data_IF_939296363047
#
_entry.id   IF_939296363047
#
_cell.length_a   1.000
_cell.length_b   1.000
_cell.length_c   1.000
_cell.angle_alpha   90.00
_cell.angle_beta   90.00
_cell.angle_gamma   90.00
#
_symmetry.space_group_name_H-M   'P 1'
#
loop_
_entity.id
_entity.type
_entity.pdbx_description
1 polymer ?
#
# COMPACT_ATOMS: atom_id res chain seq x y z
N UNK A 1 17.79 -11.45 -23.69
CA UNK A 1 16.91 -10.20 -23.51
C UNK A 1 17.80 -8.98 -24.05
N UNK A 2 17.39 -8.37 -25.09
CA UNK A 2 18.09 -6.93 -24.93
C UNK A 2 17.93 -5.80 -23.57
N UNK A 3 18.92 -5.79 -23.04
CA UNK A 3 18.86 -4.69 -21.78
C UNK A 3 18.61 -2.99 -22.27
N UNK A 4 17.82 -2.30 -20.98
CA UNK A 4 16.90 -1.43 -21.38
C UNK A 4 17.20 -0.44 -20.45
N UNK A 5 18.76 0.07 -20.55
CA UNK A 5 19.16 0.78 -19.68
C UNK A 5 18.76 2.43 -19.55
N UNK A 6 18.05 2.74 -18.14
CA UNK A 6 17.68 3.68 -17.81
C UNK A 6 18.13 4.42 -17.05
N UNK A 7 17.89 6.45 -17.03
CA UNK A 7 18.45 7.12 -15.84
C UNK A 7 17.33 8.30 -15.85
N UNK A 8 17.73 8.82 -14.56
CA UNK A 8 16.59 9.82 -14.47
C UNK A 8 16.54 11.13 -15.72
N UNK A 9 15.66 11.67 -16.09
CA UNK A 9 15.43 12.61 -17.21
C UNK A 9 15.27 13.72 -16.35
N UNK A 10 16.34 14.31 -16.22
CA UNK A 10 16.41 15.71 -16.09
C UNK A 10 16.38 17.12 -17.71
N UNK A 11 16.96 17.56 -18.38
CA UNK A 11 16.81 18.43 -19.61
C UNK A 11 16.88 17.27 -20.52
N UNK A 12 17.18 15.99 -20.98
CA UNK A 12 17.23 14.94 -22.08
C UNK A 12 17.13 14.11 -21.54
N UNK A 13 16.94 13.00 -22.34
CA UNK A 13 16.82 11.32 -22.08
C UNK A 13 17.94 10.90 -21.38
N UNK A 14 18.08 9.87 -20.64
CA UNK A 14 19.07 9.33 -19.55
C UNK A 14 20.37 10.44 -19.26
N UNK A 15 19.77 11.53 -19.25
CA UNK A 15 21.49 12.35 -19.02
C UNK A 15 21.18 12.46 -17.46
N UNK A 16 20.79 11.86 -16.30
CA UNK A 16 20.94 11.26 -15.65
C UNK A 16 20.65 13.03 -14.38
N UNK A 17 20.14 13.42 -14.79
CA UNK A 17 20.09 14.91 -13.77
C UNK A 17 18.91 14.29 -12.78
N UNK A 18 19.29 14.79 -11.27
CA UNK A 18 17.87 14.97 -10.52
C UNK A 18 17.71 16.11 -9.75
N UNK A 19 17.08 16.31 -9.18
CA UNK A 19 16.99 17.30 -7.43
C UNK A 19 16.91 16.40 -6.83
N UNK A 20 17.50 17.09 -5.26
CA UNK A 20 17.43 16.43 -4.38
C UNK A 20 17.47 17.80 -3.26
N UNK A 21 16.10 17.45 -2.44
CA UNK A 21 16.34 17.74 -1.26
C UNK A 21 16.28 17.03 0.35
N UNK A 22 17.07 17.99 1.10
CA UNK A 22 17.36 17.60 2.45
C UNK A 22 17.56 18.71 3.44
N UNK A 23 17.35 17.91 4.64
CA UNK A 23 17.51 19.19 5.58
C UNK A 23 19.02 18.73 6.37
N UNK A 24 19.83 19.35 6.96
CA UNK A 24 21.26 18.84 7.65
C UNK A 24 21.21 19.39 9.14
N UNK A 25 21.43 18.58 10.22
CA UNK A 25 21.46 18.95 11.87
C UNK A 25 22.79 19.97 11.82
N UNK A 26 22.81 21.31 11.12
CA UNK A 26 23.55 22.23 11.39
C UNK A 26 23.74 23.67 10.94
N UNK A 27 23.83 24.17 11.80
CA UNK A 27 23.58 25.89 11.29
C UNK A 27 24.17 25.95 9.63
N UNK A 28 23.52 27.33 9.21
CA UNK A 28 24.10 27.66 7.58
C UNK A 28 25.37 28.48 7.78
N UNK A 29 26.01 27.62 7.08
CA UNK A 29 27.22 28.52 6.51
C UNK A 29 27.81 27.57 5.51
N UNK A 30 29.03 28.36 4.54
CA UNK A 30 29.67 27.72 3.68
C UNK A 30 30.17 26.30 3.73
N UNK A 31 30.71 26.12 4.96
CA UNK A 31 30.87 24.64 5.98
C UNK A 31 29.89 23.65 5.41
N UNK A 32 28.37 24.28 6.07
CA UNK A 32 27.00 23.28 5.60
C UNK A 32 26.82 23.31 3.63
N UNK A 33 27.07 24.25 3.49
CA UNK A 33 27.16 23.84 1.82
C UNK A 33 28.30 23.08 1.59
N UNK A 34 29.20 22.45 1.77
CA UNK A 34 29.82 21.78 1.88
C UNK A 34 30.04 20.42 2.39
N UNK A 35 29.59 20.73 3.06
CA UNK A 35 29.09 19.46 3.66
C UNK A 35 27.95 18.66 2.59
N UNK A 36 27.00 19.60 2.25
CA UNK A 36 25.71 18.68 1.51
C UNK A 36 25.99 18.29 0.28
N UNK A 37 27.41 19.01 -0.36
CA UNK A 37 27.98 18.34 -1.84
C UNK A 37 28.61 17.70 -1.28
N UNK A 38 29.42 16.66 -0.53
CA UNK A 38 29.71 15.97 0.03
C UNK A 38 29.01 14.78 0.12
N UNK A 39 28.02 15.38 1.13
CA UNK A 39 26.68 14.26 1.73
C UNK A 39 26.40 13.64 -0.39
N UNK A 40 25.85 14.62 -1.15
CA UNK A 40 25.30 14.01 -2.47
C UNK A 40 26.40 13.40 -2.99
N UNK A 41 27.81 13.83 -2.95
CA UNK A 41 28.86 12.33 -3.66
C UNK A 41 28.80 11.20 -3.07
N UNK A 42 28.32 10.92 -1.80
CA UNK A 42 28.19 10.03 -1.00
C UNK A 42 27.04 8.95 -1.58
N UNK A 43 26.08 9.79 -2.05
CA UNK A 43 25.25 8.64 -2.23
C UNK A 43 25.50 8.45 -4.12
N UNK A 44 26.51 8.82 -4.70
CA UNK A 44 26.80 8.33 -5.64
C UNK A 44 26.28 8.96 -7.10
N UNK A 45 26.58 10.48 -6.53
CA UNK A 45 26.58 11.75 -7.12
C UNK A 45 27.57 12.48 -7.81
N UNK A 46 27.59 13.07 -9.35
CA UNK A 46 28.51 13.66 -10.08
C UNK A 46 27.79 15.39 -10.01
N UNK A 47 28.63 16.43 -10.39
CA UNK A 47 28.26 17.24 -10.79
C UNK A 47 27.12 18.22 -10.03
N UNK A 48 27.57 18.03 -8.63
CA UNK A 48 26.77 18.31 -7.58
C UNK A 48 27.04 19.79 -7.56
N UNK A 49 25.75 20.68 -7.48
CA UNK A 49 25.75 21.80 -7.00
C UNK A 49 24.32 22.14 -6.54
N UNK A 50 24.62 22.71 -4.93
CA UNK A 50 24.05 23.27 -4.21
C UNK A 50 23.41 24.95 -4.85
N UNK A 51 22.02 24.79 -4.77
CA UNK A 51 21.65 26.16 -5.61
C UNK A 51 20.59 26.66 -4.74
N UNK A 52 20.29 26.13 -3.44
CA UNK A 52 19.58 26.79 -2.31
C UNK A 52 20.09 26.15 -1.23
N UNK A 53 20.37 27.38 0.09
CA UNK A 53 20.39 26.86 1.17
C UNK A 53 19.49 27.85 2.02
N UNK A 54 18.76 27.33 3.16
CA UNK A 54 17.91 28.32 4.16
C UNK A 54 18.13 27.92 5.32
N UNK A 55 17.80 28.40 6.20
CA UNK A 55 17.91 28.37 7.96
C UNK A 55 16.45 27.89 8.00
N UNK A 56 16.24 26.53 8.18
CA UNK A 56 14.28 26.44 8.85
C UNK A 56 14.07 26.24 10.50
N UNK A 57 15.01 26.15 11.05
CA UNK A 57 15.12 26.78 12.79
C UNK A 57 16.99 26.63 13.35
N UNK A 58 17.26 26.71 14.45
CA UNK A 58 18.48 26.91 14.87
C UNK A 58 19.23 25.44 14.94
N UNK A 59 20.23 25.64 14.30
CA UNK A 59 20.86 24.40 13.66
C UNK A 59 20.22 23.55 12.60
N UNK A 60 19.57 23.76 12.08
CA UNK A 60 18.53 22.89 10.84
C UNK A 60 19.09 23.77 9.83
N UNK A 61 19.70 23.56 8.72
CA UNK A 61 19.53 24.11 7.16
C UNK A 61 18.86 22.77 6.31
N UNK A 62 17.86 23.67 5.64
CA UNK A 62 17.91 22.90 4.50
C UNK A 62 18.63 23.28 2.94
N UNK A 63 18.61 22.32 2.26
CA UNK A 63 19.01 22.58 1.13
C UNK A 63 18.57 22.19 -0.40
N UNK A 64 18.82 22.40 -1.69
CA UNK A 64 18.13 22.05 -2.63
C UNK A 64 19.77 21.85 -3.56
N UNK A 65 19.75 21.10 -3.89
CA UNK A 65 20.84 20.20 -4.82
C UNK A 65 20.51 19.51 -6.47
N UNK A 66 21.09 20.18 -7.05
CA UNK A 66 21.43 19.28 -8.43
C UNK A 66 22.08 18.52 -9.00
N UNK A 67 22.42 17.59 -9.09
CA UNK A 67 23.55 16.62 -9.25
C UNK A 67 23.41 15.36 -10.62
N UNK A 68 23.94 14.90 -11.14
CA UNK A 68 23.92 13.68 -12.02
C UNK A 68 24.11 12.62 -11.24
N UNK A 69 22.79 11.61 -11.36
CA UNK A 69 23.23 10.19 -10.98
C UNK A 69 23.84 9.17 -11.68
N UNK A 70 25.06 8.78 -10.82
CA UNK A 70 25.40 7.23 -12.03
C UNK A 70 25.06 6.31 -12.15
N UNK A 71 24.00 5.88 -11.30
CA UNK A 71 23.69 4.47 -11.40
C UNK A 71 22.73 3.89 -12.70
N UNK A 72 22.57 3.32 -13.17
CA UNK A 72 21.50 3.23 -14.25
C UNK A 72 21.08 1.60 -14.16
N UNK A 73 19.74 1.54 -14.61
CA UNK A 73 18.82 0.58 -14.65
C UNK A 73 18.37 0.37 -15.64
N UNK A 74 18.70 -1.61 -15.40
CA UNK A 74 18.12 -2.40 -16.92
C UNK A 74 16.85 -2.56 -16.40
N UNK A 75 16.13 -1.83 -16.98
CA UNK A 75 14.20 -1.72 -16.93
C UNK A 75 13.50 -3.13 -16.85
N UNK A 76 14.59 -3.80 -18.20
CA UNK A 76 13.86 -5.03 -18.63
C UNK A 76 14.17 -6.34 -17.63
N UNK A 77 15.10 -6.01 -16.94
CA UNK A 77 15.30 -6.66 -15.83
C UNK A 77 14.32 -6.37 -13.89
N UNK A 78 13.54 -5.50 -14.39
CA UNK A 78 13.11 -4.62 -13.55
C UNK A 78 11.86 -6.21 -13.12
N UNK A 79 11.83 -6.82 -11.79
CA UNK A 79 10.25 -7.72 -12.03
C UNK A 79 9.38 -7.02 -10.70
N UNK A 80 8.20 -6.49 -11.29
CA UNK A 80 7.40 -6.16 -10.39
C UNK A 80 6.02 -6.76 -10.48
N UNK A 81 5.26 -7.12 -9.47
CA UNK A 81 4.50 -8.48 -9.17
C UNK A 81 3.20 -7.30 -9.25
N UNK A 82 2.64 -7.41 -10.34
CA UNK A 82 1.25 -6.43 -10.22
C UNK A 82 -0.02 -6.87 -10.49
N UNK A 83 -0.71 -6.78 -9.43
CA UNK A 83 -2.23 -7.30 -8.96
C UNK A 83 -2.81 -7.68 -10.01
N UNK A 84 -2.78 -8.13 -11.40
CA UNK A 84 -3.50 -8.04 -12.64
C UNK A 84 -5.40 -8.78 -12.37
N UNK A 85 -6.20 -7.59 -11.83
CA UNK A 85 -7.35 -8.00 -11.46
C UNK A 85 -8.37 -7.60 -12.60
N UNK A 86 -9.31 -8.61 -12.96
CA UNK A 86 -10.13 -8.31 -14.10
C UNK A 86 -11.23 -7.41 -13.28
N UNK A 87 -11.40 -6.16 -13.07
CA UNK A 87 -11.92 -6.11 -12.64
C UNK A 87 -13.88 -6.27 -13.14
N UNK A 88 -14.46 -6.73 -12.22
CA UNK A 88 -16.13 -7.19 -12.71
C UNK A 88 -16.78 -5.72 -12.40
N UNK A 89 -18.43 -6.11 -13.22
CA UNK A 89 -19.19 -5.30 -12.96
C UNK A 89 -20.08 -5.68 -11.88
N UNK A 90 -20.69 -4.48 -11.26
CA UNK A 90 -21.97 -4.63 -10.52
C UNK A 90 -23.10 -6.11 -10.55
N UNK A 91 -23.69 -6.77 -11.64
CA UNK A 91 -24.26 -7.26 -11.78
C UNK A 91 -23.40 -8.69 -12.11
N UNK A 92 -22.36 -8.79 -12.80
CA UNK A 92 -21.29 -10.15 -12.66
C UNK A 92 -20.98 -10.40 -11.07
N UNK A 93 -20.60 -9.79 -10.01
CA UNK A 93 -20.15 -9.56 -9.19
C UNK A 93 -21.20 -10.41 -8.26
N UNK A 94 -22.58 -9.61 -8.08
CA UNK A 94 -23.76 -10.39 -7.44
C UNK A 94 -24.17 -11.64 -8.13
N UNK A 95 -24.51 -11.55 -9.22
CA UNK A 95 -24.37 -13.01 -10.17
C UNK A 95 -23.53 -14.26 -9.85
N UNK A 96 -22.42 -13.69 -9.67
CA UNK A 96 -21.45 -15.04 -9.20
C UNK A 96 -21.40 -15.14 -7.64
N UNK A 97 -21.73 -14.29 -6.93
CA UNK A 97 -21.93 -14.62 -5.64
C UNK A 97 -23.29 -15.47 -5.30
N UNK A 98 -24.33 -15.33 -6.20
CA UNK A 98 -25.58 -15.51 -5.74
C UNK A 98 -25.27 -17.31 -6.28
N UNK A 99 -24.68 -17.24 -7.18
CA UNK A 99 -24.41 -18.87 -8.08
C UNK A 99 -23.44 -19.49 -7.14
N UNK A 100 -22.18 -19.49 -7.04
CA UNK A 100 -21.18 -19.89 -6.21
C UNK A 100 -21.46 -20.23 -4.86
N UNK A 101 -21.41 -18.60 -4.20
CA UNK A 101 -21.34 -18.72 -3.00
C UNK A 101 -23.22 -19.55 -2.30
N UNK A 102 -24.11 -19.72 -2.61
CA UNK A 102 -25.56 -19.47 -2.10
C UNK A 102 -25.60 -18.77 -1.17
N UNK A 103 -25.03 -17.84 -0.47
CA UNK A 103 -25.26 -16.85 0.60
C UNK A 103 -24.38 -15.78 0.55
N UNK A 104 -23.87 -14.76 1.38
CA UNK A 104 -23.95 -13.47 1.20
C UNK A 104 -22.36 -13.46 1.88
N UNK A 105 -21.64 -12.92 1.13
CA UNK A 105 -20.01 -13.04 1.55
C UNK A 105 -19.39 -12.10 2.64
N UNK A 106 -19.32 -12.28 3.66
CA UNK A 106 -18.65 -11.29 4.69
C UNK A 106 -17.70 -11.03 4.89
N UNK A 107 -17.72 -9.50 4.78
CA UNK A 107 -16.33 -9.08 4.83
C UNK A 107 -16.30 -8.38 6.37
N UNK A 108 -14.99 -8.43 6.86
CA UNK A 108 -15.13 -7.19 8.45
C UNK A 108 -13.84 -6.39 8.02
N UNK A 109 -14.14 -5.51 8.22
CA UNK A 109 -12.83 -4.32 7.92
C UNK A 109 -12.14 -3.33 9.02
N UNK A 110 -10.92 -3.20 9.37
CA UNK A 110 -10.38 -2.21 10.33
C UNK A 110 -9.45 -1.36 9.96
N UNK A 111 -9.33 0.06 10.34
CA UNK A 111 -7.90 0.44 10.62
C UNK A 111 -6.72 0.09 11.68
N UNK A 112 -6.91 -0.73 12.10
CA UNK A 112 -5.78 -1.41 12.61
C UNK A 112 -4.40 -1.08 13.30
N UNK A 113 -4.03 -1.28 14.85
CA UNK A 113 -3.06 -0.57 15.93
C UNK A 113 -3.62 0.74 16.63
N UNK A 114 -2.43 1.61 16.10
CA UNK A 114 -2.71 2.90 16.80
C UNK A 114 -3.21 4.05 15.61
N UNK A 115 -3.44 3.38 14.28
CA UNK A 115 -3.94 4.24 13.21
C UNK A 115 -5.43 5.09 13.41
N UNK A 116 -5.59 6.46 13.41
CA UNK A 116 -7.00 6.82 13.44
C UNK A 116 -7.59 7.06 11.85
N UNK A 117 -6.90 7.23 10.96
CA UNK A 117 -7.43 6.97 9.68
C UNK A 117 -8.15 5.97 9.03
N UNK A 118 -9.53 6.63 8.94
CA UNK A 118 -10.52 5.62 8.40
C UNK A 118 -10.55 5.93 6.94
N UNK A 119 -10.35 6.97 6.26
CA UNK A 119 -10.90 7.15 5.23
C UNK A 119 -10.57 5.97 4.25
N UNK A 120 -9.47 5.30 4.11
CA UNK A 120 -9.18 3.96 3.11
C UNK A 120 -10.09 3.20 3.56
N UNK A 121 -9.99 2.44 4.57
CA UNK A 121 -11.18 1.45 5.29
C UNK A 121 -13.11 2.10 4.60
N UNK A 122 -13.01 2.97 5.10
CA UNK A 122 -14.19 3.56 4.38
C UNK A 122 -14.79 3.54 2.94
N UNK A 123 -13.46 3.89 2.11
CA UNK A 123 -13.65 3.97 0.66
C UNK A 123 -13.69 2.91 0.22
N UNK A 124 -13.17 1.92 0.55
CA UNK A 124 -13.77 0.27 0.67
C UNK A 124 -14.92 -0.16 0.61
N UNK A 125 -15.58 0.30 1.85
CA UNK A 125 -16.51 -0.46 2.42
C UNK A 125 -17.42 -0.11 2.80
N UNK A 126 -17.44 1.51 3.17
CA UNK A 126 -18.90 2.17 2.92
C UNK A 126 -19.31 2.57 1.68
N UNK A 127 -21.21 2.59 1.65
CA UNK A 127 -21.64 3.22 0.59
C UNK A 127 -21.04 4.20 -0.66
N UNK A 128 -20.04 4.96 0.43
CA UNK A 128 -20.09 6.21 -0.45
C UNK A 128 -18.71 6.14 -1.07
N UNK A 129 -17.91 5.18 -1.13
CA UNK A 129 -17.11 4.61 -2.09
C UNK A 129 -16.18 5.71 -2.59
N UNK A 130 -14.84 5.61 -3.46
CA UNK A 130 -13.92 6.43 -3.65
C UNK A 130 -14.30 6.21 -4.73
N UNK A 131 -13.79 7.68 -6.00
CA UNK A 131 -13.58 8.38 -7.21
C UNK A 131 -14.87 7.53 -8.17
N UNK A 132 -16.24 7.71 -7.77
CA UNK A 132 -17.58 7.10 -8.67
C UNK A 132 -17.54 5.43 -8.47
N UNK A 133 -17.23 5.42 -7.85
CA UNK A 133 -17.06 3.64 -7.38
C UNK A 133 -17.29 3.39 -5.93
N UNK A 134 -18.73 2.89 -5.93
CA UNK A 134 -19.30 2.90 -4.82
C UNK A 134 -18.38 1.69 -3.84
N UNK A 135 -18.70 2.19 -2.67
CA UNK A 135 -17.84 0.76 -1.08
C UNK A 135 -18.34 -0.96 -1.71
N UNK A 136 -18.49 -1.45 -1.11
CA UNK A 136 -18.78 -3.09 -0.58
C UNK A 136 -20.19 -2.73 -0.20
N UNK A 137 -20.06 -2.04 0.47
CA UNK A 137 -22.20 -2.06 0.55
C UNK A 137 -23.01 -1.98 0.16
N UNK A 138 -22.68 -1.38 -1.48
CA UNK A 138 -23.63 -1.34 -2.67
C UNK A 138 -23.80 -2.90 -2.83
N UNK A 139 -22.99 -3.98 -2.92
CA UNK A 139 -23.11 -5.38 -3.12
C UNK A 139 -24.38 -5.72 -2.11
N UNK A 140 -25.78 -5.96 -3.23
CA UNK A 140 -26.34 -6.75 -2.03
C UNK A 140 -26.03 -8.65 -1.80
N UNK A 141 -25.07 -9.05 -2.12
CA UNK A 141 -24.73 -10.26 -2.25
C UNK A 141 -23.44 -10.34 -1.07
N UNK A 142 -23.12 -9.09 -0.45
CA UNK A 142 -21.85 -8.55 0.44
C UNK A 142 -22.35 -8.46 1.80
N UNK A 143 -22.16 -8.49 2.58
CA UNK A 143 -22.37 -8.38 4.16
C UNK A 143 -21.36 -7.99 4.63
N UNK A 144 -21.19 -6.38 4.84
CA UNK A 144 -19.72 -5.36 5.37
C UNK A 144 -20.04 -5.28 6.94
N UNK A 145 -18.95 -5.38 7.63
CA UNK A 145 -18.97 -4.76 9.06
C UNK A 145 -17.11 -4.30 9.09
N UNK A 146 -17.78 -2.97 8.87
CA UNK A 146 -17.04 -1.88 9.50
C UNK A 146 -16.88 -1.51 10.20
N UNK A 147 -15.28 -1.61 11.10
CA UNK A 147 -14.79 -1.63 12.59
C UNK A 147 -14.22 -0.01 12.83
N UNK A 148 -14.40 0.91 11.86
CA UNK A 148 -13.40 1.88 12.11
C UNK A 148 -11.92 2.25 12.13
N UNK A 149 -11.59 2.84 12.85
CA UNK A 149 -10.25 2.76 13.38
C UNK A 149 -9.64 2.35 15.20
N UNK A 150 -8.77 2.49 15.45
CA UNK A 150 -7.57 2.27 16.52
C UNK A 150 -8.23 0.44 16.68
N UNK A 151 -8.34 -0.47 16.08
CA UNK A 151 -8.84 -1.94 16.57
C UNK A 151 -7.88 -2.70 16.29
N UNK A 152 -7.26 -3.31 17.62
CA UNK A 152 -6.40 -3.86 17.93
C UNK A 152 -6.81 -5.18 17.08
N UNK A 153 -5.91 -6.21 16.91
CA UNK A 153 -5.66 -7.51 16.03
C UNK A 153 -6.37 -8.53 16.47
N UNK A 154 -6.66 -8.44 17.73
CA UNK A 154 -7.51 -9.60 18.60
C UNK A 154 -8.50 -9.44 18.33
N UNK A 155 -9.08 -7.76 18.84
CA UNK A 155 -10.74 -7.16 18.70
C UNK A 155 -11.46 -7.67 17.36
N UNK A 156 -10.39 -7.50 16.04
CA UNK A 156 -10.54 -7.86 14.66
C UNK A 156 -10.80 -9.31 14.04
N UNK A 157 -9.98 -9.86 15.11
CA UNK A 157 -9.86 -11.36 14.68
C UNK A 157 -11.45 -12.25 15.64
N UNK A 158 -11.84 -11.71 16.92
CA UNK A 158 -12.95 -11.97 17.76
C UNK A 158 -13.95 -11.99 17.13
N UNK A 159 -13.93 -10.51 15.87
CA UNK A 159 -15.33 -9.85 15.43
C UNK A 159 -15.30 -10.61 13.99
N UNK A 160 -13.95 -11.05 13.44
CA UNK A 160 -14.40 -11.66 12.06
C UNK A 160 -14.70 -13.21 12.97
N UNK A 161 -15.11 -14.15 13.88
CA UNK A 161 -15.38 -14.99 14.00
C UNK A 161 -16.68 -14.72 14.77
N UNK A 162 -16.98 -14.06 15.24
CA UNK A 162 -18.37 -13.51 15.84
C UNK A 162 -19.34 -13.30 14.51
N UNK A 163 -18.90 -13.06 13.32
CA UNK A 163 -19.44 -12.75 12.43
C UNK A 163 -19.60 -13.35 11.74
N UNK A 164 -18.68 -14.87 11.51
CA UNK A 164 -18.21 -16.03 10.93
C UNK A 164 -17.68 -15.25 8.99
N UNK A 165 -16.70 -14.14 9.70
CA UNK A 165 -16.16 -13.56 8.13
C UNK A 165 -15.78 -14.48 7.37
N UNK A 166 -15.52 -14.00 5.96
CA UNK A 166 -15.20 -14.74 4.56
C UNK A 166 -13.55 -14.29 4.37
N UNK A 167 -13.95 -12.83 4.72
CA UNK A 167 -12.68 -12.01 4.62
C UNK A 167 -12.36 -10.88 5.67
N UNK A 168 -10.82 -10.50 5.62
CA UNK A 168 -10.64 -9.62 6.59
C UNK A 168 -9.64 -9.00 6.04
N UNK A 169 -10.26 -7.42 5.92
CA UNK A 169 -9.66 -6.41 4.88
C UNK A 169 -9.01 -5.46 6.31
N UNK A 170 -7.79 -4.81 6.33
CA UNK A 170 -7.10 -3.95 7.33
C UNK A 170 -6.06 -3.20 6.43
N UNK A 171 -6.67 -1.76 6.98
CA UNK A 171 -6.20 -0.75 6.31
C UNK A 171 -4.71 0.04 7.20
N UNK A 172 -3.96 0.59 6.84
CA UNK A 172 -2.77 1.21 7.57
C UNK A 172 -2.08 2.83 6.29
N UNK A 173 -1.58 3.67 7.24
CA UNK A 173 -1.80 4.74 6.69
C UNK A 173 -0.84 5.20 7.09
N UNK A 174 -0.21 4.89 8.32
CA UNK A 174 0.88 5.63 9.00
C UNK A 174 1.89 4.75 9.12
N UNK A 175 3.49 5.61 8.44
CA UNK A 175 4.06 4.35 8.48
C UNK A 175 5.23 4.76 9.30
N UNK A 176 5.39 5.81 9.79
CA UNK A 176 6.04 5.87 10.93
C UNK A 176 6.72 5.63 11.65
N UNK A 177 8.37 5.13 11.70
CA UNK A 177 8.71 4.20 12.76
C UNK A 177 8.58 2.70 12.29
N UNK A 178 7.93 2.53 11.09
CA UNK A 178 7.83 1.24 10.47
C UNK A 178 6.32 0.28 11.44
N UNK A 179 5.53 1.22 12.06
CA UNK A 179 4.28 0.73 12.61
C UNK A 179 3.84 -0.10 12.12
N UNK A 180 3.61 -0.04 10.46
CA UNK A 180 2.65 -0.44 9.62
C UNK A 180 3.09 -1.72 9.57
N UNK A 181 4.69 -2.05 9.38
CA UNK A 181 5.07 -3.32 9.02
C UNK A 181 4.52 -3.99 10.77
N UNK A 182 4.54 -3.96 11.41
CA UNK A 182 4.64 -4.22 13.07
C UNK A 182 3.50 -4.65 13.13
N UNK A 183 2.15 -3.79 12.86
CA UNK A 183 1.04 -4.29 13.30
C UNK A 183 0.75 -5.25 12.00
N UNK A 184 0.51 -5.32 10.86
CA UNK A 184 0.16 -6.16 9.83
C UNK A 184 0.84 -7.71 9.89
N UNK A 185 2.10 -7.61 10.33
CA UNK A 185 2.62 -8.65 10.97
C UNK A 185 2.43 -9.43 12.31
N UNK A 186 2.15 -8.33 12.94
CA UNK A 186 1.40 -9.33 14.29
C UNK A 186 -0.04 -9.92 14.03
N UNK A 187 -0.75 -9.28 13.34
CA UNK A 187 -2.05 -10.24 12.76
C UNK A 187 -1.65 -11.20 12.10
N UNK A 188 -0.90 -11.28 11.46
CA UNK A 188 -0.47 -12.38 10.44
C UNK A 188 -0.32 -13.71 11.81
N UNK A 189 0.36 -13.55 12.74
CA UNK A 189 1.03 -14.22 13.50
C UNK A 189 0.11 -15.23 14.11
N UNK A 190 -0.80 -13.56 15.05
CA UNK A 190 -1.79 -14.12 15.92
C UNK A 190 -2.73 -15.18 14.73
N UNK A 191 -3.21 -15.21 13.58
CA UNK A 191 -4.26 -15.53 12.72
C UNK A 191 -3.41 -17.07 12.72
N UNK A 192 -2.06 -17.42 12.39
CA UNK A 192 -1.53 -18.38 12.04
C UNK A 192 -1.36 -19.15 13.58
N UNK A 193 -0.58 -18.47 14.88
CA UNK A 193 -0.51 -19.19 16.06
C UNK A 193 -2.10 -19.85 16.42
N UNK A 194 -2.96 -19.18 16.11
CA UNK A 194 -4.86 -19.62 15.88
C UNK A 194 -5.33 -20.43 15.22
N UNK A 195 -4.30 -20.76 13.89
CA UNK A 195 -4.53 -21.85 12.82
C UNK A 195 -5.91 -21.16 12.46
N UNK A 196 -6.32 -19.70 11.99
CA UNK A 196 -7.53 -19.34 11.46
C UNK A 196 -6.48 -18.29 10.10
N UNK A 197 -5.35 -18.49 9.47
CA UNK A 197 -4.94 -17.79 8.57
C UNK A 197 -5.78 -18.21 7.76
N UNK A 198 -5.75 -19.37 7.00
CA UNK A 198 -6.40 -20.07 5.76
C UNK A 198 -8.18 -20.28 5.94
N UNK A 199 -8.70 -19.25 7.26
CA UNK A 199 -9.76 -19.27 6.94
C UNK A 199 -10.17 -18.22 6.55
N UNK A 200 -9.58 -17.23 6.06
CA UNK A 200 -9.90 -16.01 5.57
C UNK A 200 -9.58 -15.93 4.24
N UNK A 201 -9.61 -14.47 3.73
CA UNK A 201 -8.82 -13.58 2.11
C UNK A 201 -8.48 -12.84 3.26
N UNK A 202 -7.33 -12.60 3.45
CA UNK A 202 -6.34 -10.89 3.91
C UNK A 202 -6.08 -10.17 2.97
N UNK A 203 -6.47 -9.20 3.02
CA UNK A 203 -6.26 -8.18 2.39
C UNK A 203 -5.90 -6.88 3.13
N UNK A 204 -4.32 -6.43 2.71
CA UNK A 204 -4.29 -5.03 3.10
C UNK A 204 -4.02 -3.97 2.06
N UNK A 205 -4.66 -2.39 3.24
CA UNK A 205 -4.29 -1.49 2.10
C UNK A 205 -3.73 -0.20 2.65
N UNK A 206 -3.70 0.54 2.00
CA UNK A 206 -3.00 1.81 2.31
C UNK A 206 -2.40 2.50 1.46
N UNK A 207 -1.80 3.93 1.66
CA UNK A 207 -0.93 4.79 0.48
C UNK A 207 0.06 3.95 0.27
N UNK A 208 0.56 3.19 1.53
CA UNK A 208 2.25 2.64 1.08
C UNK A 208 2.41 1.05 1.43
N UNK A 209 1.18 0.47 0.99
CA UNK A 209 0.99 -0.85 0.67
C UNK A 209 0.93 -1.29 -0.83
N UNK A 210 1.99 -2.02 -0.96
CA UNK A 210 2.25 -2.43 -2.45
C UNK A 210 1.59 -4.04 -2.57
N UNK A 211 1.39 -4.65 -3.57
CA UNK A 211 0.66 -6.07 -3.31
C UNK A 211 2.42 -7.20 -2.95
N UNK A 212 3.09 -7.04 -3.34
CA UNK A 212 4.53 -7.62 -2.97
C UNK A 212 4.39 -7.44 -1.52
N UNK A 213 4.63 -6.12 -1.22
CA UNK A 213 4.52 -5.70 0.20
C UNK A 213 3.44 -6.79 1.23
N UNK A 214 2.63 -6.77 0.67
CA UNK A 214 1.47 -7.52 1.68
C UNK A 214 1.53 -8.98 1.61
N UNK A 215 1.97 -9.31 0.17
CA UNK A 215 1.83 -10.80 -0.07
C UNK A 215 3.37 -11.44 0.44
N UNK A 216 4.48 -10.77 0.84
CA UNK A 216 5.55 -11.08 1.41
C UNK A 216 5.09 -11.37 3.17
N UNK A 217 4.11 -9.91 3.40
CA UNK A 217 4.07 -10.37 5.19
C UNK A 217 2.79 -11.93 4.88
N UNK A 218 2.47 -12.16 4.22
CA UNK A 218 1.49 -12.99 3.85
C UNK A 218 -0.21 -13.47 4.03
N UNK A 219 -0.58 -11.80 3.29
CA UNK A 219 -1.69 -11.50 2.66
C UNK A 219 -1.51 -12.37 1.73
N UNK A 220 -3.35 -12.09 1.34
CA UNK A 220 -3.58 -12.86 0.00
C UNK A 220 -3.78 -11.88 -1.10
N UNK A 221 -3.61 -10.31 -0.56
CA UNK A 221 -3.35 -9.13 -1.57
C UNK A 221 -3.29 -7.98 -0.82
N UNK A 222 -2.23 -7.03 -1.90
CA UNK A 222 -2.06 -5.33 -1.18
C UNK A 222 -2.72 -4.59 -2.16
N UNK A 223 -3.22 -3.79 -1.85
CA UNK A 223 -3.84 -2.66 -2.46
C UNK A 223 -3.57 -1.15 -1.92
N UNK A 224 -2.95 -0.46 -3.14
CA UNK A 224 -2.02 0.73 -2.88
C UNK A 224 -3.37 1.68 -2.85
N UNK A 225 -2.09 3.19 -3.24
CA UNK A 225 -3.18 4.65 -3.20
C UNK A 225 -3.66 3.94 -4.72
N UNK A 226 -5.09 4.51 -4.78
CA UNK A 226 -6.03 4.36 -5.78
C UNK A 226 -6.86 3.44 -6.47
N UNK A 227 -6.60 2.49 -5.90
CA UNK A 227 -7.94 1.63 -5.77
C UNK A 227 -8.99 1.83 -5.46
N UNK A 228 -9.94 1.02 -5.90
CA UNK A 228 -11.35 1.26 -6.31
C UNK A 228 -12.14 -0.28 -5.47
N UNK A 229 -13.15 0.34 -4.84
CA UNK A 229 -14.02 -0.93 -4.41
C UNK A 229 -14.03 -1.69 -5.43
N UNK A 230 -14.54 -1.63 -6.56
CA UNK A 230 -14.62 -2.46 -7.39
C UNK A 230 -13.49 -3.62 -7.84
N UNK A 231 -12.66 -2.88 -7.78
CA UNK A 231 -11.28 -3.80 -7.69
C UNK A 231 -11.13 -4.96 -6.33
N UNK A 232 -11.61 -4.37 -5.25
CA UNK A 232 -11.61 -5.03 -4.25
C UNK A 232 -12.25 -5.98 -3.93
N UNK A 233 -13.67 -5.87 -4.39
CA UNK A 233 -15.02 -6.86 -4.78
C UNK A 233 -14.20 -7.81 -5.78
N UNK A 234 -13.85 -7.70 -6.68
CA UNK A 234 -13.40 -8.96 -7.84
C UNK A 234 -12.87 -9.56 -7.27
N UNK A 235 -11.73 -9.09 -6.34
CA UNK A 235 -10.40 -10.06 -6.42
C UNK A 235 -11.20 -11.03 -5.07
N UNK A 236 -11.91 -10.24 -4.10
CA UNK A 236 -12.51 -11.23 -2.87
C UNK A 236 -13.30 -12.43 -3.67
N UNK A 237 -14.61 -11.85 -4.74
CA UNK A 237 -15.69 -12.93 -5.60
C UNK A 237 -14.58 -13.60 -5.98
N UNK A 238 -13.56 -13.68 -6.98
CA UNK A 238 -12.41 -14.41 -7.32
C UNK A 238 -11.78 -15.45 -6.74
N UNK A 239 -11.42 -15.16 -5.46
CA UNK A 239 -10.65 -15.76 -4.29
C UNK A 239 -11.71 -17.30 -3.56
N UNK A 240 -12.77 -16.26 -3.18
CA UNK A 240 -13.80 -17.02 -2.85
C UNK A 240 -14.76 -18.13 -2.97
N UNK A 241 -14.66 -17.82 -4.38
CA UNK A 241 -15.10 -18.65 -5.83
C UNK A 241 -13.61 -20.36 -5.71
N UNK A 242 -12.70 -19.44 -5.84
CA UNK A 242 -11.54 -20.84 -5.58
C UNK A 242 -11.49 -21.34 -5.21
N UNK A 243 -11.22 -21.07 -3.78
CA UNK A 243 -11.52 -21.94 -2.70
C UNK A 243 -12.35 -22.40 -2.34
N UNK A 244 -13.50 -22.67 -2.23
CA UNK A 244 -15.34 -23.26 -2.55
C UNK A 244 -14.84 -24.24 -3.91
N UNK A 245 -14.26 -24.61 -4.87
CA UNK A 245 -14.08 -25.38 -5.73
C UNK A 245 -14.84 -25.15 -6.97
N UNK A 246 -15.67 -23.46 -7.26
CA UNK A 246 -16.34 -23.31 -7.83
C UNK A 246 -15.46 -22.50 -9.15
N UNK A 247 -14.63 -23.18 -9.82
CA UNK A 247 -13.76 -22.32 -11.63
C UNK A 247 -15.20 -22.37 -12.03
N UNK A 248 -14.40 -21.46 -12.83
CA UNK A 248 -15.67 -21.38 -14.06
C UNK A 248 -15.53 -21.72 -15.18
#
# INVERSE_FOLDING_TARGET
>A
MKKELIKPYGDTLNDGIVQLSFTLPVEKSEKARKAAEIYASRLNMDNISVVHASKIADNFTFFVVYARARPEIDYAAVKATELKIRTMSFDEINTKLKKGLKRKLKVVGATIGNDAHTVGIDAIMNMKGYNHDYGLERYPQIKTCNMGAQISSDLLIKKALETDADAILVSRTVTQKNTHIRNLTELIKLLESAKLKDKYILVAGGPGITNDFATGLGYDAGFGRGTRPSQVASFLVTKILKKKGCND
#
